data_IF_534072185774
#
_entry.id   IF_534072185774
#
_cell.length_a   1.000
_cell.length_b   1.000
_cell.length_c   1.000
_cell.angle_alpha   90.00
_cell.angle_beta   90.00
_cell.angle_gamma   90.00
#
_symmetry.space_group_name_H-M   'P 1'
#
loop_
_entity.id
_entity.type
_entity.pdbx_description
1 polymer ?
#
# COMPACT_ATOMS: atom_id res chain seq x y z
N UNK A 1 3.31 0.72 -2.89
CA UNK A 1 2.34 0.93 -1.34
C UNK A 1 2.22 -0.27 -0.98
N UNK A 2 2.00 -0.09 0.36
CA UNK A 2 1.62 -0.87 2.00
C UNK A 2 0.52 -1.70 1.62
N UNK A 3 0.58 -3.11 1.56
CA UNK A 3 -0.47 -4.01 1.19
C UNK A 3 -0.43 -4.61 3.06
N UNK A 4 -1.29 -4.76 3.56
CA UNK A 4 -1.56 -5.45 4.96
C UNK A 4 -2.28 -7.45 4.27
N UNK A 5 -1.16 -8.24 4.67
CA UNK A 5 -1.88 -9.58 4.71
C UNK A 5 -2.65 -10.16 6.02
N UNK A 6 -3.35 -10.76 5.51
CA UNK A 6 -4.12 -11.50 6.98
C UNK A 6 -3.48 -13.16 6.84
N UNK A 7 -3.26 -13.65 5.33
CA UNK A 7 -2.23 -14.55 5.33
C UNK A 7 -1.49 -14.82 4.47
N UNK A 8 -0.48 -15.60 4.82
CA UNK A 8 0.98 -14.84 4.38
C UNK A 8 0.76 -15.69 2.78
N UNK A 9 0.38 -15.27 1.67
CA UNK A 9 -0.15 -15.55 0.55
C UNK A 9 1.32 -14.75 -0.26
N UNK A 10 1.27 -13.80 0.07
CA UNK A 10 2.47 -13.03 -0.85
C UNK A 10 4.15 -13.66 -0.40
N UNK A 11 4.04 -14.53 0.36
CA UNK A 11 5.37 -14.83 0.90
C UNK A 11 6.27 -14.12 1.81
N UNK A 12 5.73 -13.26 2.07
CA UNK A 12 6.91 -12.31 3.01
C UNK A 12 7.01 -12.59 4.15
N UNK A 13 6.34 -14.07 5.08
CA UNK A 13 6.31 -14.14 5.89
C UNK A 13 6.25 -13.02 6.80
N UNK A 14 5.61 -11.74 6.79
CA UNK A 14 5.37 -10.61 7.17
C UNK A 14 4.00 -10.11 7.09
N UNK A 15 3.03 -9.73 8.23
CA UNK A 15 1.70 -9.18 7.91
C UNK A 15 1.59 -7.55 6.98
N UNK A 16 2.96 -7.20 7.27
CA UNK A 16 2.95 -5.68 6.24
C UNK A 16 3.70 -6.05 5.34
N UNK A 17 3.62 -5.47 4.11
CA UNK A 17 4.30 -5.92 3.11
C UNK A 17 4.79 -4.57 1.55
N UNK A 18 5.66 -4.15 0.91
CA UNK A 18 5.46 -3.59 -0.08
C UNK A 18 4.92 -4.21 -1.31
N UNK A 19 4.19 -3.34 -1.92
CA UNK A 19 4.04 -3.98 -3.28
C UNK A 19 4.63 -2.95 -4.03
N UNK A 20 5.07 -2.98 -5.43
CA UNK A 20 5.63 -2.04 -6.40
C UNK A 20 4.42 -1.90 -7.36
N UNK A 21 3.43 -0.77 -8.12
CA UNK A 21 2.34 -1.07 -8.61
C UNK A 21 2.89 -1.32 -9.91
N UNK A 22 4.48 -0.61 -10.52
CA UNK A 22 4.74 -1.35 -11.66
C UNK A 22 4.93 -2.61 -11.99
N UNK A 23 5.26 -3.40 -10.72
CA UNK A 23 5.16 -5.00 -10.93
C UNK A 23 3.95 -5.74 -11.33
N UNK A 24 2.58 -5.05 -11.03
CA UNK A 24 1.18 -5.74 -11.06
C UNK A 24 1.27 -5.78 -12.62
N UNK A 25 1.57 -4.58 -13.70
CA UNK A 25 1.50 -4.41 -14.79
C UNK A 25 1.68 -5.86 -15.30
N UNK A 26 1.20 -6.75 -16.13
CA UNK A 26 1.02 -7.80 -16.46
C UNK A 26 0.63 -7.88 -17.67
N UNK A 27 -0.10 -7.17 -18.89
CA UNK A 27 -0.47 -7.22 -20.14
C UNK A 27 -1.69 -7.42 -20.32
N UNK A 28 -2.54 -8.08 -18.70
CA UNK A 28 -4.04 -9.28 -19.45
C UNK A 28 -5.29 -8.35 -18.82
N UNK A 29 -4.69 -7.79 -16.98
CA UNK A 29 -5.69 -7.74 -16.26
C UNK A 29 -5.46 -6.30 -15.45
N UNK A 30 -3.95 -6.27 -15.48
CA UNK A 30 -3.41 -4.89 -14.98
C UNK A 30 -2.87 -3.97 -16.22
N UNK A 31 -3.26 -3.09 -16.81
CA UNK A 31 -2.46 -2.55 -18.26
C UNK A 31 -2.33 -1.05 -17.72
N UNK A 32 -1.39 -0.10 -18.09
CA UNK A 32 -1.03 0.92 -17.91
C UNK A 32 -2.01 1.54 -18.98
N UNK A 33 -2.63 2.69 -18.61
CA UNK A 33 -3.43 4.17 -19.35
C UNK A 33 -2.38 4.91 -19.72
N UNK A 34 -2.15 5.10 -21.30
CA UNK A 34 -1.50 6.38 -21.60
C UNK A 34 -2.11 7.62 -21.45
N UNK A 35 -3.33 7.35 -21.61
CA UNK A 35 -4.29 8.75 -21.84
C UNK A 35 -5.39 8.63 -20.41
N UNK A 36 -6.19 9.88 -20.44
CA UNK A 36 -6.42 10.14 -18.94
C UNK A 36 -6.53 10.90 -18.01
N UNK A 37 -7.07 11.26 -17.16
CA UNK A 37 -6.79 12.03 -16.30
C UNK A 37 -6.81 11.01 -14.40
N UNK A 38 -5.52 11.58 -13.43
CA UNK A 38 -5.87 10.70 -12.79
C UNK A 38 -6.20 11.79 -10.93
N UNK A 39 -7.38 11.57 -10.30
CA UNK A 39 -7.25 12.06 -9.19
C UNK A 39 -6.67 11.62 -7.92
N UNK A 40 -5.85 12.65 -7.53
CA UNK A 40 -5.32 11.95 -5.95
C UNK A 40 -5.92 12.87 -4.88
N UNK A 41 -6.22 11.60 -4.02
CA UNK A 41 -6.87 11.71 -2.75
C UNK A 41 -5.82 11.31 -1.49
N UNK A 42 -5.40 12.69 -0.88
CA UNK A 42 -4.78 12.09 0.74
C UNK A 42 -5.21 12.02 1.43
N UNK A 43 -5.74 10.98 2.12
CA UNK A 43 -6.36 10.63 3.48
C UNK A 43 -5.02 10.41 4.90
N UNK A 44 -5.46 11.42 5.80
CA UNK A 44 -4.32 11.80 7.23
C UNK A 44 -4.90 11.02 8.45
N UNK A 45 -4.35 10.16 8.77
CA UNK A 45 -5.48 9.96 10.31
C UNK A 45 -4.45 9.91 11.15
N UNK A 46 -4.88 10.35 12.72
CA UNK A 46 -4.06 10.16 13.62
C UNK A 46 -3.50 9.00 14.38
N UNK A 47 -3.85 7.67 13.67
CA UNK A 47 -3.34 5.93 14.18
C UNK A 47 -3.17 5.71 12.85
N UNK A 48 -2.18 4.49 12.94
CA UNK A 48 -1.85 3.53 11.65
C UNK A 48 -3.89 3.01 11.63
N UNK A 49 -4.38 2.94 10.31
CA UNK A 49 -5.20 1.99 10.08
C UNK A 49 -4.87 1.10 8.25
N UNK A 50 -5.77 0.24 8.62
CA UNK A 50 -6.21 -0.50 7.04
C UNK A 50 -7.00 -0.14 6.95
N UNK A 51 -6.72 0.40 5.54
CA UNK A 51 -8.38 0.96 4.24
C UNK A 51 -8.19 -0.09 2.94
N UNK A 52 -9.82 -0.46 2.97
CA UNK A 52 -9.92 -1.20 2.07
C UNK A 52 -10.20 -0.47 0.49
N UNK A 53 -9.43 -0.73 -0.16
CA UNK A 53 -9.91 -0.51 -2.12
C UNK A 53 -10.49 -1.30 -2.52
N UNK A 54 -11.06 -1.46 -2.98
CA UNK A 54 -11.63 -2.90 -3.94
C UNK A 54 -11.53 -4.26 -3.62
N UNK A 55 -11.73 -4.46 -1.71
CA UNK A 55 -11.41 -5.34 -0.81
C UNK A 55 -9.72 -5.69 -0.64
N UNK A 56 -8.50 -5.25 -1.51
CA UNK A 56 -7.93 -5.17 -0.99
C UNK A 56 -6.91 -3.86 0.60
N UNK A 57 -6.37 -4.61 1.37
CA UNK A 57 -6.54 -3.99 2.30
C UNK A 57 -4.94 -3.55 2.16
N UNK A 58 -4.73 -1.83 1.89
CA UNK A 58 -3.68 -1.40 1.96
C UNK A 58 -4.01 -0.50 3.40
N UNK A 59 -2.60 -0.23 3.13
CA UNK A 59 -1.88 0.50 4.86
C UNK A 59 -1.90 1.96 4.66
N UNK A 60 -1.88 2.74 5.83
CA UNK A 60 -1.81 4.28 5.82
C UNK A 60 -0.32 4.58 5.70
N UNK A 61 0.05 5.43 5.21
CA UNK A 61 1.63 5.89 5.33
C UNK A 61 1.68 6.11 6.85
N UNK A 62 2.64 6.10 7.42
CA UNK A 62 2.93 6.66 8.55
C UNK A 62 3.20 8.22 7.98
N UNK A 63 2.21 8.74 9.15
CA UNK A 63 2.76 10.60 8.84
C UNK A 63 4.31 10.28 9.87
N UNK A 64 5.28 11.32 8.71
CA UNK A 64 6.65 11.17 9.62
C UNK A 64 7.18 12.81 9.16
N UNK A 65 8.44 13.11 9.60
CA UNK A 65 9.01 14.75 9.47
C UNK A 65 8.96 15.25 7.64
N UNK A 66 8.85 14.17 6.94
CA UNK A 66 9.13 14.45 5.87
C UNK A 66 7.76 14.89 5.25
N UNK A 67 6.60 14.26 5.59
CA UNK A 67 5.30 14.30 5.19
C UNK A 67 4.87 15.64 6.09
N UNK A 68 4.76 15.36 7.36
CA UNK A 68 4.32 17.12 8.20
C UNK A 68 5.52 18.40 7.47
N UNK A 69 6.64 18.46 6.33
CA UNK A 69 7.37 19.87 6.35
C UNK A 69 6.51 20.26 5.06
N UNK A 70 5.32 18.92 4.37
CA UNK A 70 5.11 19.84 3.24
C UNK A 70 3.06 20.01 3.41
N UNK A 71 3.02 19.59 4.51
CA UNK A 71 1.82 19.78 4.49
C UNK A 71 1.54 21.22 5.39
N UNK A 72 0.39 21.59 4.88
CA UNK A 72 -0.16 23.03 5.48
C UNK A 72 -0.88 22.59 7.18
N UNK A 73 -0.30 23.81 7.93
CA UNK A 73 -0.80 24.02 9.26
C UNK A 73 -1.60 23.55 9.76
N UNK A 74 -3.08 23.35 9.11
CA UNK A 74 -4.43 23.11 9.44
C UNK A 74 -4.56 21.54 9.53
N UNK A 75 -3.52 20.69 8.38
CA UNK A 75 -4.02 19.23 8.32
C UNK A 75 -2.84 18.62 9.43
N UNK A 76 -1.71 19.65 10.18
CA UNK A 76 -1.18 18.89 11.15
C UNK A 76 -1.57 19.05 12.31
N UNK A 77 -2.95 19.85 12.52
CA UNK A 77 -3.64 19.17 14.06
C UNK A 77 -4.41 18.52 14.59
N UNK A 78 -3.38 17.94 15.68
CA UNK A 78 -4.41 16.44 15.98
C UNK A 78 -3.23 15.56 15.81
N UNK A 79 -2.78 15.36 14.93
CA UNK A 79 -1.89 14.42 14.20
C UNK A 79 -0.17 14.35 14.49
N UNK A 80 0.23 13.08 15.23
CA UNK A 80 1.29 12.84 15.90
C UNK A 80 2.50 12.08 15.37
N UNK A 81 3.21 12.51 14.93
CA UNK A 81 4.35 12.01 14.44
C UNK A 81 4.85 10.41 14.67
N UNK A 82 4.71 9.63 13.84
CA UNK A 82 4.32 7.75 14.14
C UNK A 82 5.94 7.71 14.23
N UNK A 83 6.31 6.60 15.31
CA UNK A 83 7.59 6.13 15.06
C UNK A 83 7.59 5.20 14.00
N UNK A 84 8.97 5.40 13.38
CA UNK A 84 8.95 4.50 11.92
C UNK A 84 8.94 3.65 12.10
N UNK A 85 8.12 2.64 11.98
CA UNK A 85 8.22 0.70 12.05
C UNK A 85 8.46 0.02 10.70
N UNK A 86 9.00 1.17 9.72
CA UNK A 86 9.23 0.69 8.36
C UNK A 86 10.70 -0.12 7.77
N UNK A 87 11.40 -0.09 9.20
CA UNK A 87 12.64 -0.72 8.83
C UNK A 87 12.65 -2.03 8.06
N UNK A 88 12.17 -3.12 8.60
CA UNK A 88 12.22 -4.23 8.36
C UNK A 88 11.02 -4.92 7.01
N UNK A 89 10.28 -3.36 6.37
CA UNK A 89 9.59 -4.42 5.21
C UNK A 89 9.85 -5.08 4.16
N UNK A 90 9.49 -5.85 3.91
CA UNK A 90 9.54 -6.86 2.97
C UNK A 90 8.95 -6.81 1.50
N UNK A 91 9.92 -6.39 0.99
CA UNK A 91 9.14 -6.46 -0.82
C UNK A 91 8.74 -7.29 -1.19
N UNK A 92 7.69 -7.62 -2.18
CA UNK A 92 6.79 -9.09 -2.68
C UNK A 92 7.89 -9.18 -4.40
N UNK A 93 8.24 -9.90 -4.71
CA UNK A 93 9.54 -10.20 -5.58
C UNK A 93 8.29 -10.32 -6.95
N UNK A 94 9.08 -9.55 -8.09
CA UNK A 94 8.21 -9.74 -9.02
C UNK A 94 7.35 -10.28 -9.94
N UNK A 95 8.63 -11.34 -10.08
CA UNK A 95 8.19 -12.43 -10.63
C UNK A 95 7.31 -13.48 -10.58
N UNK A 96 6.74 -13.60 -8.60
CA UNK A 96 5.77 -14.05 -8.18
C UNK A 96 4.14 -12.95 -8.39
N UNK A 97 4.28 -11.86 -8.44
CA UNK A 97 3.24 -10.62 -8.79
C UNK A 97 3.26 -11.37 -10.77
N UNK A 98 3.59 -11.40 -11.07
CA UNK A 98 3.81 -11.58 -12.32
C UNK A 98 3.24 -13.11 -12.94
N UNK A 99 3.63 -14.19 -12.23
CA UNK A 99 3.61 -15.34 -12.77
C UNK A 99 2.20 -15.91 -12.38
N UNK A 100 1.79 -15.18 -11.11
CA UNK A 100 -0.09 -15.42 -10.29
C UNK A 100 -0.55 -14.21 -11.14
N UNK A 101 -1.86 -14.55 -11.19
CA UNK A 101 -3.43 -13.27 -10.75
C UNK A 101 -2.55 -12.39 -9.24
N UNK A 102 -2.18 -11.29 -10.28
CA UNK A 102 -1.37 -10.28 -8.85
C UNK A 102 -2.71 -9.96 -8.45
N UNK A 103 -3.89 -9.75 -8.48
CA UNK A 103 -5.19 -8.86 -8.15
C UNK A 103 -5.89 -9.93 -7.37
N UNK A 104 -5.79 -11.20 -7.72
CA UNK A 104 -6.30 -11.92 -6.58
C UNK A 104 -5.74 -12.56 -6.07
N UNK A 105 -4.22 -12.37 -6.03
CA UNK A 105 -3.39 -12.84 -5.28
C UNK A 105 -3.77 -11.76 -3.67
N UNK A 106 -3.67 -10.50 -4.37
CA UNK A 106 -3.86 -9.53 -3.17
C UNK A 106 -4.95 -9.37 -2.46
N UNK A 107 -5.96 -9.80 -2.94
CA UNK A 107 -7.55 -10.14 -2.50
C UNK A 107 -7.74 -11.29 -1.36
N UNK A 108 -7.12 -12.22 -1.93
CA UNK A 108 -6.56 -13.36 -0.69
C UNK A 108 -5.52 -13.42 -0.07
N UNK A 109 -4.89 -12.64 0.15
CA UNK A 109 -3.98 -12.20 0.98
C UNK A 109 -4.83 -10.99 2.02
N UNK A 110 -5.29 -10.47 1.45
CA UNK A 110 -6.64 -9.62 2.13
C UNK A 110 -7.50 -10.11 3.20
N UNK A 111 -8.13 -11.58 2.45
CA UNK A 111 -9.24 -11.88 3.40
C UNK A 111 -8.68 -12.61 4.52
N UNK A 112 -9.25 -12.55 5.82
CA UNK A 112 -9.53 -14.22 6.93
C UNK A 112 -10.48 -14.83 6.66
#
# INVERSE_FOLDING_TARGET
>A
MFVYQRQDKLGTGRAETLVWAKHLVNGKDINRLNDGFVEYYQLLFDEHQIIYAEGIAAESLLFDQRAESVLPDEAKRGVSLHKSSYQDVLEVDEDKLRSTNAVNLLHQASRG
#
